data_IF_630112812381
#
_entry.id   IF_630112812381
#
_cell.length_a   1.000
_cell.length_b   1.000
_cell.length_c   1.000
_cell.angle_alpha   90.00
_cell.angle_beta   90.00
_cell.angle_gamma   90.00
#
_symmetry.space_group_name_H-M   'P 1'
#
loop_
_entity.id
_entity.type
_entity.pdbx_description
1 polymer ?
#
# COMPACT_ATOMS: atom_id res chain seq x y z
N UNK A 1 15.44 10.74 15.64
CA UNK A 1 13.94 9.60 16.18
C UNK A 1 13.59 9.43 14.65
N UNK A 2 12.93 8.42 15.03
CA UNK A 2 12.01 7.91 14.06
C UNK A 2 10.52 7.83 14.21
N UNK A 3 10.02 8.16 13.31
CA UNK A 3 8.31 8.12 13.82
C UNK A 3 7.35 7.33 12.89
N UNK A 4 6.74 6.52 13.31
CA UNK A 4 5.87 5.97 12.48
C UNK A 4 3.94 6.06 12.77
N UNK A 5 4.08 6.40 11.71
CA UNK A 5 2.30 7.19 11.54
C UNK A 5 1.44 6.00 11.47
N UNK A 6 1.13 5.64 12.63
CA UNK A 6 0.06 4.62 12.16
C UNK A 6 -0.90 4.08 13.86
N UNK A 7 -1.81 3.29 13.71
CA UNK A 7 -2.96 3.13 14.99
C UNK A 7 -1.97 2.21 16.11
N UNK A 8 -1.95 2.76 17.42
CA UNK A 8 -0.89 1.91 17.91
C UNK A 8 -0.93 0.06 18.01
N UNK A 9 -2.29 -0.44 17.74
CA UNK A 9 -3.19 -1.36 17.52
C UNK A 9 -2.31 -2.28 16.25
N UNK A 10 -1.74 -1.53 15.22
CA UNK A 10 -1.55 -1.72 14.26
C UNK A 10 -0.07 -2.65 14.39
N UNK A 11 -0.24 -3.87 14.28
CA UNK A 11 0.97 -5.06 14.30
C UNK A 11 1.91 -4.98 13.49
N UNK A 12 2.23 -4.42 12.00
CA UNK A 12 2.99 -3.93 11.57
C UNK A 12 3.97 -3.26 11.88
N UNK A 13 3.24 -2.12 12.41
CA UNK A 13 4.30 -0.99 13.39
C UNK A 13 4.62 -1.25 14.60
N UNK A 14 3.66 -1.86 15.36
CA UNK A 14 4.32 -2.91 16.65
C UNK A 14 5.51 -3.57 16.44
N UNK A 15 5.73 -4.59 15.67
CA UNK A 15 6.96 -5.16 14.78
C UNK A 15 8.18 -4.39 14.79
N UNK A 16 7.81 -3.77 13.45
CA UNK A 16 8.66 -2.74 13.05
C UNK A 16 9.70 -2.43 14.03
N UNK A 17 8.41 -1.39 14.96
CA UNK A 17 9.17 -0.50 16.32
C UNK A 17 9.75 -1.22 17.01
N UNK A 18 9.77 -3.00 17.40
CA UNK A 18 10.73 -3.94 18.46
C UNK A 18 11.97 -3.56 17.72
N UNK A 19 11.78 -4.20 16.30
CA UNK A 19 12.88 -4.27 15.71
C UNK A 19 14.20 -3.11 15.31
N UNK A 20 13.44 -1.87 15.32
CA UNK A 20 13.90 -0.81 16.02
C UNK A 20 14.82 -0.62 16.94
N UNK A 21 13.65 -0.56 18.17
CA UNK A 21 14.36 -0.88 19.56
C UNK A 21 15.51 -1.72 19.50
N UNK A 22 15.73 -2.92 19.19
CA UNK A 22 16.69 -3.85 19.20
C UNK A 22 17.87 -3.37 18.60
N UNK A 23 17.56 -2.66 17.35
CA UNK A 23 18.63 -1.91 16.46
C UNK A 23 19.62 -1.00 17.35
N UNK A 24 19.06 -0.58 18.55
CA UNK A 24 19.53 1.14 19.85
C UNK A 24 18.72 2.31 18.80
N UNK A 25 17.93 2.22 17.88
CA UNK A 25 17.07 3.77 17.52
C UNK A 25 16.20 4.19 18.47
N UNK A 26 15.79 5.11 18.43
CA UNK A 26 14.33 5.50 19.08
C UNK A 26 13.50 6.06 18.21
N UNK A 27 12.12 5.40 18.63
CA UNK A 27 11.17 5.14 17.16
C UNK A 27 9.52 5.87 18.61
N UNK A 28 9.07 6.09 18.10
CA UNK A 28 7.47 6.89 18.32
C UNK A 28 6.39 6.23 18.06
N UNK A 29 5.27 5.64 18.20
CA UNK A 29 3.99 5.51 17.21
C UNK A 29 3.18 7.03 17.52
N UNK A 30 2.83 7.31 16.14
CA UNK A 30 1.96 8.47 16.43
C UNK A 30 0.39 7.65 15.84
N UNK A 31 -0.27 8.06 16.58
CA UNK A 31 -2.07 7.88 15.91
C UNK A 31 -2.50 9.33 15.60
N UNK A 32 -2.67 9.32 14.35
CA UNK A 32 -2.81 10.70 13.74
C UNK A 32 -4.46 11.03 13.55
N UNK A 33 -4.83 9.54 13.73
CA UNK A 33 -6.67 9.90 13.88
C UNK A 33 -7.16 10.52 15.21
N UNK A 34 -6.36 10.24 16.22
CA UNK A 34 -6.55 11.82 17.18
C UNK A 34 -6.77 13.03 17.33
N UNK A 35 -5.92 13.57 16.15
CA UNK A 35 -5.56 14.75 15.85
C UNK A 35 -7.06 15.86 15.76
N UNK A 36 -8.27 15.40 15.74
CA UNK A 36 -9.73 15.77 16.00
C UNK A 36 -10.21 15.89 17.30
N UNK A 37 -9.35 14.82 18.15
CA UNK A 37 -9.96 14.68 19.99
C UNK A 37 -9.11 14.72 20.69
N UNK A 38 -7.91 15.09 20.58
CA UNK A 38 -6.63 14.30 21.62
C UNK A 38 -5.51 15.29 20.59
N UNK A 39 -4.64 14.79 20.37
CA UNK A 39 -3.19 15.03 19.43
C UNK A 39 -3.65 16.47 18.84
N UNK A 40 -2.49 17.55 19.00
CA UNK A 40 -2.44 18.64 18.48
C UNK A 40 -1.28 18.81 17.29
N UNK A 41 -1.51 19.37 16.35
CA UNK A 41 -0.54 20.35 15.31
C UNK A 41 -0.56 21.18 14.84
N UNK A 42 0.96 21.31 14.46
CA UNK A 42 1.26 22.93 14.36
C UNK A 42 2.40 22.86 13.29
N UNK A 43 1.84 23.29 12.16
CA UNK A 43 2.79 24.12 11.07
C UNK A 43 2.90 25.70 11.26
N UNK A 44 4.59 26.37 11.54
CA UNK A 44 4.42 27.18 11.50
C UNK A 44 5.60 27.64 10.32
N UNK A 45 5.06 28.82 9.46
CA UNK A 45 6.28 28.95 8.67
C UNK A 45 6.90 30.63 9.20
N UNK A 46 8.22 30.68 9.28
CA UNK A 46 8.58 31.95 9.59
C UNK A 46 9.47 32.08 8.11
N UNK A 47 9.38 32.85 6.93
CA UNK A 47 9.98 33.19 5.97
C UNK A 47 10.61 31.41 5.20
N UNK A 48 11.96 31.47 5.37
CA UNK A 48 12.48 29.84 4.67
C UNK A 48 12.20 29.14 5.79
N UNK A 49 11.71 29.30 7.09
CA UNK A 49 11.58 28.26 8.37
C UNK A 49 10.42 27.89 8.73
N UNK A 50 10.51 26.51 8.34
CA UNK A 50 9.11 25.79 8.48
C UNK A 50 9.69 24.71 10.28
N UNK A 51 8.58 25.66 10.81
CA UNK A 51 8.77 24.48 12.28
C UNK A 51 7.16 23.01 12.28
N UNK A 52 7.72 22.13 12.56
CA UNK A 52 6.55 21.34 12.35
C UNK A 52 6.69 20.27 13.63
N UNK A 53 5.26 20.39 14.10
CA UNK A 53 5.14 19.71 15.84
C UNK A 53 3.92 19.01 15.96
N UNK A 54 3.98 17.86 16.17
CA UNK A 54 3.40 17.19 17.31
C UNK A 54 2.76 16.43 18.09
N UNK A 55 2.05 17.03 18.73
CA UNK A 55 1.57 16.90 20.22
C UNK A 55 0.80 15.86 20.54
N UNK A 56 1.37 14.39 21.22
CA UNK A 56 0.79 13.62 21.37
C UNK A 56 -0.06 13.12 22.46
N UNK A 57 -1.25 12.14 22.52
CA UNK A 57 -2.18 12.20 23.75
C UNK A 57 -1.69 12.63 25.45
N UNK A 58 -0.53 11.91 25.82
CA UNK A 58 0.36 11.77 26.54
C UNK A 58 1.08 13.26 27.02
N UNK A 59 0.78 14.14 26.35
CA UNK A 59 1.41 15.53 25.90
C UNK A 59 2.46 15.83 25.81
N UNK A 60 3.53 14.79 25.04
CA UNK A 60 4.83 14.88 24.24
C UNK A 60 4.80 15.21 23.29
N UNK A 61 5.42 16.46 22.98
CA UNK A 61 5.57 17.43 22.27
C UNK A 61 7.04 16.78 20.83
N UNK A 62 6.50 16.27 19.55
CA UNK A 62 7.52 15.42 18.72
C UNK A 62 7.34 16.81 18.07
N UNK A 63 8.82 17.23 17.77
CA UNK A 63 9.48 18.32 16.51
C UNK A 63 9.63 17.15 15.36
N UNK A 64 9.12 17.17 14.72
CA UNK A 64 9.05 16.50 13.42
C UNK A 64 10.88 16.73 12.36
N UNK A 65 11.36 17.97 13.03
CA UNK A 65 12.85 18.37 12.46
C UNK A 65 13.41 17.33 13.55
N UNK A 66 13.49 17.13 14.47
CA UNK A 66 14.23 15.74 15.30
C UNK A 66 13.89 14.14 14.58
N UNK A 67 13.05 14.58 13.65
CA UNK A 67 12.99 13.26 12.94
C UNK A 67 13.22 13.00 11.81
N UNK A 68 14.21 12.22 11.99
CA UNK A 68 15.33 11.66 10.98
C UNK A 68 14.85 10.99 9.74
N UNK A 69 13.38 10.20 10.05
CA UNK A 69 12.64 9.04 9.40
C UNK A 69 11.36 8.91 9.59
N UNK A 70 10.36 9.44 8.52
CA UNK A 70 8.74 8.99 8.99
C UNK A 70 8.38 7.76 7.97
N UNK A 71 7.46 6.78 8.87
CA UNK A 71 7.34 5.90 7.93
C UNK A 71 5.52 6.06 8.26
N UNK A 72 5.07 6.61 7.08
CA UNK A 72 3.70 7.11 6.74
C UNK A 72 2.51 5.60 6.28
N UNK A 73 2.60 5.09 7.76
CA UNK A 73 1.95 3.26 7.36
C UNK A 73 0.23 3.32 7.40
N UNK A 74 -0.14 3.38 8.08
CA UNK A 74 -1.48 3.48 8.84
C UNK A 74 -2.41 4.99 8.78
N UNK A 75 -2.09 5.78 8.43
CA UNK A 75 -2.34 7.18 9.64
C UNK A 75 -3.63 7.37 9.47
N UNK A 76 -4.59 6.76 8.34
CA UNK A 76 -6.07 6.91 8.42
C UNK A 76 -6.16 8.33 8.21
N UNK A 77 -7.86 8.72 8.63
CA UNK A 77 -8.27 10.16 8.76
C UNK A 77 -8.19 10.45 9.97
N UNK A 78 -8.05 11.82 10.14
CA UNK A 78 -8.13 12.60 11.55
C UNK A 78 -9.78 12.63 12.02
N UNK A 79 -10.18 11.60 13.06
CA UNK A 79 -11.45 12.20 14.25
C UNK A 79 -11.94 12.76 14.15
N UNK A 80 -13.43 13.73 13.25
CA UNK A 80 -13.78 14.85 13.54
C UNK A 80 -14.51 14.60 14.67
N UNK A 81 -14.36 15.48 15.78
CA UNK A 81 -15.11 15.92 16.93
C UNK A 81 -16.55 15.50 16.98
N UNK A 82 -17.32 15.01 17.81
CA UNK A 82 -18.52 15.27 17.68
C UNK A 82 -19.43 16.17 18.24
N UNK A 83 -18.98 17.37 18.57
CA UNK A 83 -18.82 18.52 18.57
C UNK A 83 -19.41 19.23 17.22
N UNK A 84 -18.97 18.80 16.46
CA UNK A 84 -19.11 19.53 14.85
C UNK A 84 -20.72 18.81 14.42
N UNK A 85 -21.89 19.13 14.69
CA UNK A 85 -22.62 18.45 14.19
C UNK A 85 -23.56 18.54 13.11
N UNK A 86 -23.37 19.98 12.15
CA UNK A 86 -23.66 20.01 10.95
C UNK A 86 -22.29 19.23 9.64
N UNK A 87 -23.32 18.38 8.50
CA UNK A 87 -22.57 17.73 8.12
C UNK A 87 -21.56 18.46 7.27
N UNK A 88 -21.71 19.57 6.70
CA UNK A 88 -20.58 20.13 5.67
C UNK A 88 -19.85 20.37 6.36
N UNK A 89 -20.06 21.02 7.55
CA UNK A 89 -18.74 21.70 8.57
C UNK A 89 -17.87 20.32 8.68
N UNK A 90 -18.31 19.17 9.21
CA UNK A 90 -17.61 17.75 9.50
C UNK A 90 -16.91 17.84 8.13
N UNK A 91 -17.12 17.69 7.05
CA UNK A 91 -16.36 17.85 5.90
C UNK A 91 -15.12 18.38 5.29
N UNK A 92 -15.52 19.97 5.84
CA UNK A 92 -14.37 20.36 5.75
C UNK A 92 -13.53 20.21 6.85
N UNK A 93 -14.05 19.91 8.27
CA UNK A 93 -12.73 19.66 9.44
C UNK A 93 -11.87 18.52 8.60
N UNK A 94 -12.73 17.42 7.96
CA UNK A 94 -11.85 16.17 7.49
C UNK A 94 -11.00 16.96 6.61
N UNK A 95 -11.07 18.07 5.63
CA UNK A 95 -10.26 18.53 4.68
C UNK A 95 -9.53 19.01 5.21
N UNK A 96 -9.25 20.17 6.34
CA UNK A 96 -8.05 20.79 7.12
C UNK A 96 -7.31 19.79 7.61
N UNK A 97 -8.05 18.98 8.21
CA UNK A 97 -7.05 17.67 9.46
C UNK A 97 -6.17 17.69 8.05
N UNK A 98 -6.86 16.41 6.79
CA UNK A 98 -6.44 15.97 5.61
C UNK A 98 -4.98 16.87 5.27
N UNK A 99 -5.40 18.03 4.80
CA UNK A 99 -4.14 19.63 4.68
C UNK A 99 -3.11 19.46 5.38
N UNK A 100 -3.24 19.68 6.40
CA UNK A 100 -2.23 20.08 7.31
C UNK A 100 -1.30 18.69 7.71
N UNK A 101 -2.40 17.25 7.75
CA UNK A 101 -1.33 15.95 7.37
C UNK A 101 -0.16 15.75 6.60
N UNK A 102 -0.97 16.56 5.58
CA UNK A 102 -0.13 16.76 4.22
C UNK A 102 1.06 17.48 4.25
N UNK A 103 0.76 18.62 4.95
CA UNK A 103 2.09 19.90 5.38
C UNK A 103 3.34 19.07 6.40
N UNK A 104 2.56 18.44 7.34
CA UNK A 104 3.67 17.71 8.02
C UNK A 104 4.48 16.69 7.84
N UNK A 105 3.99 15.98 6.51
CA UNK A 105 4.59 14.64 6.25
C UNK A 105 5.80 15.18 5.17
N UNK A 106 5.40 15.90 4.44
CA UNK A 106 6.44 16.60 3.51
C UNK A 106 8.18 17.11 3.88
N UNK A 107 8.09 17.41 5.11
CA UNK A 107 9.25 18.07 6.17
C UNK A 107 10.03 16.82 6.04
N UNK A 108 10.13 15.52 6.58
CA UNK A 108 11.25 14.24 7.12
C UNK A 108 11.02 13.87 6.01
N UNK A 109 12.19 12.50 5.91
CA UNK A 109 12.69 11.64 5.14
C UNK A 109 11.39 10.85 5.47
N UNK A 110 10.46 10.85 4.63
CA UNK A 110 9.32 9.98 4.87
C UNK A 110 9.29 8.85 3.75
N UNK A 111 9.77 7.40 4.74
CA UNK A 111 9.62 5.90 3.10
C UNK A 111 7.71 5.90 3.04
N UNK A 112 7.34 6.04 1.74
CA UNK A 112 6.56 6.02 1.12
C UNK A 112 5.53 7.17 1.13
N UNK A 113 6.02 8.58 1.03
CA UNK A 113 5.25 9.65 1.27
C UNK A 113 3.41 10.08 1.12
N UNK A 114 3.15 10.74 1.65
CA UNK A 114 1.82 10.38 1.55
C UNK A 114 0.91 10.87 0.28
N UNK A 115 1.72 11.47 -0.58
CA UNK A 115 1.51 12.26 -1.90
C UNK A 115 1.94 11.22 -2.65
N UNK A 116 3.03 10.25 -2.40
CA UNK A 116 3.12 9.07 -3.31
C UNK A 116 2.57 7.95 -3.55
N UNK A 117 1.77 7.61 -1.95
CA UNK A 117 1.52 6.50 -1.88
C UNK A 117 -0.35 7.12 -2.54
N UNK A 118 -0.58 8.65 -2.50
CA UNK A 118 -2.04 9.11 -2.84
C UNK A 118 -2.14 8.72 -4.74
N UNK A 119 -0.87 9.03 -5.42
CA UNK A 119 -0.24 9.24 -6.78
C UNK A 119 -0.23 7.48 -7.05
N UNK A 120 -0.01 6.92 -6.60
CA UNK A 120 -0.32 5.26 -7.10
C UNK A 120 -0.85 4.78 -7.14
N UNK A 121 -2.44 5.08 -7.92
CA UNK A 121 -3.56 4.66 -8.46
C UNK A 121 -3.61 3.61 -9.10
N UNK A 122 -3.84 2.62 -9.15
CA UNK A 122 -4.25 1.26 -10.01
C UNK A 122 -3.78 1.55 -11.53
N UNK A 123 -4.56 2.43 -12.07
CA UNK A 123 -4.61 3.40 -13.43
C UNK A 123 -2.74 3.60 -13.84
N UNK A 124 -2.02 4.92 -12.49
CA UNK A 124 -0.85 4.93 -12.55
C UNK A 124 0.24 3.99 -12.78
N UNK A 125 0.03 2.50 -11.91
CA UNK A 125 0.68 1.53 -11.87
C UNK A 125 1.00 0.55 -12.73
N UNK A 126 -0.20 0.49 -13.31
CA UNK A 126 -0.58 -0.16 -14.44
C UNK A 126 0.09 0.44 -15.82
N UNK A 127 -0.37 1.81 -15.71
CA UNK A 127 0.61 2.77 -16.95
C UNK A 127 2.26 2.80 -16.94
N UNK A 128 2.55 2.70 -15.53
CA UNK A 128 4.22 2.96 -15.57
C UNK A 128 5.08 1.54 -15.33
N UNK A 129 4.37 0.31 -15.18
CA UNK A 129 4.73 -0.84 -15.12
C UNK A 129 5.43 -1.25 -16.04
N UNK A 130 4.63 -1.46 -17.85
CA UNK A 130 5.56 -1.48 -18.81
C UNK A 130 6.64 -0.94 -19.26
N UNK A 131 6.22 0.47 -18.78
CA UNK A 131 7.97 1.36 -19.16
C UNK A 131 9.05 0.85 -17.96
N UNK A 132 8.36 0.50 -17.10
CA UNK A 132 10.00 -0.17 -16.28
C UNK A 132 10.49 -1.13 -16.50
N UNK A 133 9.68 -1.83 -17.40
CA UNK A 133 9.88 -3.36 -18.02
C UNK A 133 9.24 -4.75 -17.28
N UNK A 134 8.28 -4.62 -16.93
CA UNK A 134 7.73 -5.40 -16.42
C UNK A 134 6.34 -6.09 -17.40
N UNK A 135 6.15 -7.13 -17.64
CA UNK A 135 4.85 -7.42 -17.90
C UNK A 135 3.50 -7.12 -17.18
N UNK A 136 2.20 -7.11 -18.23
CA UNK A 136 1.11 -6.70 -16.90
C UNK A 136 -0.25 -7.62 -17.91
N UNK A 137 -1.09 -8.33 -17.36
CA UNK A 137 -2.18 -8.54 -17.93
C UNK A 137 -3.01 -7.32 -18.87
N UNK A 138 -3.85 -8.00 -19.82
CA UNK A 138 -4.80 -7.13 -20.24
C UNK A 138 -5.72 -6.62 -19.60
N UNK A 139 -6.04 -5.23 -19.04
CA UNK A 139 -6.50 -4.53 -18.35
C UNK A 139 -7.34 -3.63 -18.63
N UNK A 140 -8.97 -3.43 -18.88
CA UNK A 140 -9.75 -2.43 -18.86
C UNK A 140 -10.32 -2.42 -17.84
N UNK A 141 -10.12 -0.81 -17.63
CA UNK A 141 -11.18 -0.19 -16.55
C UNK A 141 -12.13 1.11 -17.08
N UNK A 142 -13.45 0.50 -17.40
CA UNK A 142 -14.59 1.34 -17.73
C UNK A 142 -15.72 1.83 -16.62
N UNK A 143 -16.43 2.54 -17.16
CA UNK A 143 -17.76 2.55 -16.44
C UNK A 143 -18.54 2.69 -18.13
N UNK A 144 -18.26 1.87 -18.90
CA UNK A 144 -18.96 1.86 -19.66
C UNK A 144 -19.41 0.34 -20.48
N UNK A 145 -20.83 -0.02 -20.48
CA UNK A 145 -21.01 -1.81 -20.09
C UNK A 145 -20.75 -2.16 -21.68
N UNK A 146 -20.64 -1.36 -22.77
CA UNK A 146 -20.17 -2.36 -24.26
C UNK A 146 -19.18 -2.41 -23.83
N UNK A 147 -18.16 -1.70 -23.59
CA UNK A 147 -16.50 -1.75 -23.43
C UNK A 147 -16.21 -3.07 -22.67
N UNK A 148 -16.97 -3.57 -21.07
CA UNK A 148 -16.69 -4.29 -20.52
C UNK A 148 -17.24 -5.37 -21.17
N UNK A 149 -18.29 -5.88 -21.57
CA UNK A 149 -18.88 -6.65 -22.19
C UNK A 149 -18.14 -7.56 -23.61
N UNK A 150 -17.27 -6.15 -24.15
CA UNK A 150 -16.64 -6.53 -25.85
C UNK A 150 -15.21 -6.90 -24.71
N UNK A 151 -14.66 -6.71 -23.77
CA UNK A 151 -13.57 -7.74 -23.05
C UNK A 151 -13.55 -8.78 -22.41
N UNK A 152 -14.47 -8.83 -22.08
CA UNK A 152 -15.09 -10.34 -21.57
C UNK A 152 -15.09 -11.35 -22.69
N UNK A 153 -16.05 -11.26 -24.03
CA UNK A 153 -16.15 -11.35 -24.93
C UNK A 153 -14.92 -12.26 -25.36
N UNK A 154 -13.92 -11.06 -25.42
CA UNK A 154 -12.37 -11.56 -26.09
C UNK A 154 -11.79 -12.08 -25.45
N UNK A 155 -11.99 -12.52 -24.21
CA UNK A 155 -11.36 -13.46 -23.23
C UNK A 155 -11.81 -14.64 -23.33
N UNK A 156 -13.19 -14.82 -23.30
CA UNK A 156 -13.84 -15.58 -23.55
C UNK A 156 -14.19 -16.56 -21.83
N UNK A 157 -14.69 -14.82 -21.22
CA UNK A 157 -15.18 -14.94 -20.08
C UNK A 157 -14.23 -15.59 -18.86
N UNK A 158 -12.59 -16.05 -19.21
CA UNK A 158 -11.13 -15.59 -18.34
C UNK A 158 -10.81 -14.17 -17.83
N UNK A 159 -11.56 -13.34 -17.05
CA UNK A 159 -11.52 -11.97 -16.66
C UNK A 159 -11.47 -11.84 -14.78
N UNK A 160 -10.68 -11.43 -14.52
CA UNK A 160 -11.53 -11.09 -13.05
C UNK A 160 -11.71 -9.50 -13.22
N UNK A 161 -12.55 -8.98 -11.91
CA UNK A 161 -12.86 -8.00 -11.49
C UNK A 161 -12.55 -7.48 -10.34
N UNK A 162 -12.30 -6.34 -10.26
CA UNK A 162 -11.79 -6.00 -8.92
C UNK A 162 -12.34 -4.22 -8.85
N UNK A 163 -12.14 -4.12 -7.51
CA UNK A 163 -12.41 -1.92 -7.57
C UNK A 163 -10.77 -1.63 -7.46
N UNK A 164 -10.92 -0.30 -7.61
CA UNK A 164 -9.74 0.64 -7.80
C UNK A 164 -9.34 0.68 -6.39
N UNK A 165 -9.95 1.19 -5.62
CA UNK A 165 -9.68 1.33 -4.11
C UNK A 165 -10.60 0.57 -3.08
N UNK A 166 -10.06 -0.36 -2.52
CA UNK A 166 -10.92 -1.16 -1.26
C UNK A 166 -11.72 -0.25 0.03
N UNK A 167 -12.48 -0.29 0.36
CA UNK A 167 -13.16 -0.03 1.55
C UNK A 167 -11.65 -0.21 3.08
N UNK A 168 -11.88 0.86 3.42
CA UNK A 168 -11.07 0.76 4.84
C UNK A 168 -11.24 -0.67 5.73
N UNK A 169 -13.02 -0.76 5.80
CA UNK A 169 -13.58 -1.55 7.00
C UNK A 169 -13.68 -2.84 6.48
N UNK A 170 -13.47 -3.66 4.93
CA UNK A 170 -13.53 -4.29 4.68
C UNK A 170 -12.47 -5.13 3.55
N UNK A 171 -12.68 -6.21 3.89
CA UNK A 171 -11.78 -7.26 2.39
C UNK A 171 -12.29 -6.81 0.98
N UNK A 172 -12.57 -6.34 0.07
CA UNK A 172 -13.17 -6.90 -1.06
C UNK A 172 -11.70 -7.50 -2.02
N UNK A 173 -12.17 -8.83 -2.37
CA UNK A 173 -11.41 -9.62 -3.00
C UNK A 173 -11.36 -9.49 -4.67
N UNK A 174 -10.43 -9.56 -4.97
CA UNK A 174 -10.71 -9.97 -6.68
C UNK A 174 -11.38 -11.16 -6.98
N UNK A 175 -12.88 -10.48 -8.02
CA UNK A 175 -13.32 -11.72 -8.50
C UNK A 175 -13.22 -12.22 -9.80
N UNK A 176 -13.16 -13.91 -9.93
CA UNK A 176 -13.37 -14.25 -11.25
C UNK A 176 -14.88 -13.65 -12.10
N UNK A 177 -14.72 -13.64 -13.09
CA UNK A 177 -15.82 -12.90 -14.08
C UNK A 177 -16.73 -14.57 -13.97
N UNK A 178 -18.61 -14.33 -13.36
CA UNK A 178 -19.57 -14.97 -13.52
C UNK A 178 -20.73 -14.49 -14.32
N UNK A 179 -20.61 -14.88 -15.41
CA UNK A 179 -21.75 -15.28 -16.45
C UNK A 179 -22.86 -14.51 -16.23
N UNK A 180 -23.23 -14.92 -15.44
CA UNK A 180 -24.71 -14.72 -14.24
C UNK A 180 -24.58 -13.14 -13.67
N UNK A 181 -23.75 -12.47 -13.39
CA UNK A 181 -23.49 -10.76 -13.35
C UNK A 181 -23.61 -9.88 -14.93
N UNK A 182 -23.52 -10.97 -16.07
CA UNK A 182 -23.88 -9.57 -17.45
C UNK A 182 -25.04 -9.25 -17.57
N UNK A 183 -25.89 -9.46 -16.41
CA UNK A 183 -27.61 -9.00 -16.63
C UNK A 183 -27.21 -7.45 -16.18
N UNK A 184 -25.88 -7.98 -14.73
CA UNK A 184 -25.88 -6.21 -14.43
C UNK A 184 -24.91 -4.99 -14.76
N UNK A 185 -24.31 -5.46 -16.25
CA UNK A 185 -23.54 -4.48 -16.72
C UNK A 185 -23.62 -2.95 -16.48
N UNK A 186 -25.24 -3.05 -16.98
CA UNK A 186 -25.28 -1.47 -16.66
C UNK A 186 -25.11 -0.75 -15.81
N UNK A 187 -25.30 -1.44 -14.59
CA UNK A 187 -24.89 -0.50 -13.24
C UNK A 187 -23.23 -0.64 -13.12
N UNK A 188 -22.41 -0.44 -14.52
CA UNK A 188 -21.35 0.02 -14.48
C UNK A 188 -21.25 1.73 -14.51
N UNK A 189 -22.30 2.26 -14.83
CA UNK A 189 -22.34 3.90 -15.41
C UNK A 189 -22.53 4.53 -13.63
N UNK A 190 -23.07 3.72 -13.02
CA UNK A 190 -22.90 4.24 -11.21
C UNK A 190 -21.48 4.05 -10.76
N UNK A 191 -20.54 3.23 -11.19
CA UNK A 191 -18.95 3.48 -10.81
C UNK A 191 -18.43 2.56 -12.15
N UNK A 192 -17.09 3.04 -12.23
CA UNK A 192 -16.34 2.70 -12.85
C UNK A 192 -15.65 1.58 -12.38
N UNK A 193 -15.33 0.02 -12.79
CA UNK A 193 -14.73 -1.13 -12.15
C UNK A 193 -13.14 -1.09 -13.21
N UNK A 194 -12.50 -2.30 -12.30
CA UNK A 194 -11.30 -2.83 -13.28
C UNK A 194 -11.62 -4.22 -13.85
N UNK A 195 -11.47 -4.56 -14.84
CA UNK A 195 -11.85 -5.85 -15.36
C UNK A 195 -10.26 -6.35 -16.19
N UNK A 196 -9.74 -7.34 -15.62
CA UNK A 196 -8.56 -7.61 -16.19
C UNK A 196 -8.18 -8.49 -16.76
N UNK A 197 -7.91 -9.23 -17.83
CA UNK A 197 -7.37 -10.47 -17.92
C UNK A 197 -7.13 -11.91 -16.74
N UNK A 198 -7.71 -12.78 -16.56
CA UNK A 198 -7.18 -13.86 -16.09
C UNK A 198 -6.52 -14.42 -16.27
N UNK A 199 -5.09 -14.57 -15.99
CA UNK A 199 -4.08 -14.81 -15.96
C UNK A 199 -3.37 -16.42 -14.70
N UNK A 200 -3.79 -17.69 -15.63
CA UNK A 200 -3.54 -18.77 -14.92
C UNK A 200 -1.95 -19.60 -14.64
N UNK A 201 -1.50 -20.34 -13.50
CA UNK A 201 -0.35 -20.84 -13.57
C UNK A 201 -0.31 -21.18 -12.41
N UNK A 202 0.71 -21.32 -11.87
CA UNK A 202 1.20 -22.72 -10.54
C UNK A 202 0.88 -21.91 -9.48
N UNK A 203 2.08 -20.53 -9.67
CA UNK A 203 1.93 -19.78 -8.51
C UNK A 203 1.22 -18.37 -8.08
N UNK A 204 1.45 -17.31 -7.04
CA UNK A 204 0.97 -16.40 -6.73
C UNK A 204 2.23 -16.21 -6.17
N UNK A 205 3.08 -14.96 -6.54
CA UNK A 205 4.39 -14.36 -5.82
C UNK A 205 4.04 -13.14 -4.58
N UNK A 206 4.18 -12.77 -4.17
CA UNK A 206 4.26 -11.37 -3.34
C UNK A 206 5.44 -11.43 -2.89
N UNK A 207 5.83 -10.16 -3.30
CA UNK A 207 7.15 -9.47 -2.85
C UNK A 207 7.22 -8.06 -2.21
N UNK A 208 7.78 -7.97 -1.14
CA UNK A 208 8.14 -7.07 0.12
C UNK A 208 9.27 -5.95 -0.74
N UNK A 209 9.43 -4.64 -1.36
CA UNK A 209 9.97 -4.19 -1.67
C UNK A 209 10.47 -3.00 -0.10
N UNK A 210 11.66 -2.60 0.00
CA UNK A 210 12.41 -2.12 1.11
C UNK A 210 13.49 -1.36 0.97
N UNK A 211 13.26 -0.01 0.44
CA UNK A 211 14.44 0.48 -0.05
C UNK A 211 14.96 0.07 -1.68
N UNK A 212 15.82 -1.12 -1.28
CA UNK A 212 16.51 -1.13 -2.67
C UNK A 212 16.70 -3.26 -2.11
N UNK A 213 15.85 -3.56 -1.29
CA UNK A 213 15.91 -4.88 -0.58
C UNK A 213 14.57 -5.64 -1.22
N UNK A 214 14.87 -6.42 -1.64
CA UNK A 214 13.84 -7.17 -2.47
C UNK A 214 13.17 -8.61 -1.93
N UNK A 215 12.06 -8.65 -1.20
CA UNK A 215 12.08 -9.84 -0.31
C UNK A 215 10.80 -10.70 -0.94
N UNK A 216 11.12 -11.76 -2.16
CA UNK A 216 9.79 -12.31 -2.58
C UNK A 216 9.35 -13.45 -1.94
N UNK A 217 8.21 -14.14 -2.00
CA UNK A 217 7.79 -15.55 -1.51
C UNK A 217 6.56 -15.85 -2.38
N UNK A 218 6.69 -17.39 -2.88
CA UNK A 218 5.60 -17.90 -3.48
C UNK A 218 4.82 -18.63 -2.98
N UNK A 219 3.40 -18.49 -3.52
CA UNK A 219 2.31 -19.58 -2.57
C UNK A 219 2.02 -20.06 -3.93
N UNK A 220 2.56 -21.83 -3.87
CA UNK A 220 3.21 -23.08 -4.61
C UNK A 220 1.18 -23.48 -4.92
N UNK A 221 0.41 -23.16 -5.62
CA UNK A 221 -0.62 -23.86 -6.07
C UNK A 221 -0.95 -24.86 -6.85
N UNK A 222 0.48 -25.24 -7.80
CA UNK A 222 0.10 -25.53 -8.79
C UNK A 222 -0.87 -25.64 -9.56
N UNK A 223 -2.07 -27.12 -9.96
CA UNK A 223 -2.95 -26.87 -10.45
C UNK A 223 -4.10 -27.19 -9.09
N UNK A 224 -4.01 -27.19 -8.38
CA UNK A 224 -5.50 -26.64 -7.00
C UNK A 224 -6.27 -25.82 -7.20
N UNK A 225 -7.91 -26.21 -7.26
CA UNK A 225 -8.47 -25.03 -7.50
C UNK A 225 -8.61 -24.54 -6.18
N UNK A 226 -8.64 -22.61 -6.23
CA UNK A 226 -8.17 -21.79 -5.26
C UNK A 226 -8.67 -20.09 -5.05
N UNK A 227 -9.27 -19.73 -4.64
CA UNK A 227 -9.79 -18.59 -4.96
C UNK A 227 -8.58 -17.36 -5.58
N UNK A 228 -9.29 -16.49 -6.19
CA UNK A 228 -7.95 -15.95 -7.14
C UNK A 228 -6.85 -15.15 -6.58
N UNK A 229 -7.76 -14.79 -5.42
CA UNK A 229 -6.90 -14.22 -4.05
C UNK A 229 -6.11 -14.73 -3.26
N UNK A 230 -4.83 -14.62 -3.40
CA UNK A 230 -3.89 -15.78 -2.57
C UNK A 230 -3.78 -15.54 -1.23
N UNK A 231 -4.18 -14.07 -0.78
CA UNK A 231 -4.28 -13.78 0.53
C UNK A 231 -5.40 -14.69 1.19
N UNK A 232 -6.27 -15.34 0.86
CA UNK A 232 -7.59 -15.94 1.12
C UNK A 232 -7.19 -17.35 0.89
N UNK A 233 -5.95 -17.80 0.30
CA UNK A 233 -5.43 -19.21 0.76
C UNK A 233 -4.20 -19.13 1.12
N UNK A 234 -4.13 -19.71 2.53
CA UNK A 234 -2.93 -19.54 3.88
C UNK A 234 -2.44 -21.56 3.61
N UNK A 235 -3.72 -22.79 3.11
CA UNK A 235 -3.43 -23.84 3.00
C UNK A 235 -2.47 -24.20 1.79
N UNK A 236 -2.01 -23.64 1.17
CA UNK A 236 -0.85 -23.83 0.07
C UNK A 236 0.37 -23.26 0.72
N UNK A 237 1.44 -24.46 0.39
CA UNK A 237 2.84 -23.97 0.82
C UNK A 237 3.49 -22.24 -0.10
N UNK A 238 3.94 -22.17 1.48
CA UNK A 238 4.51 -20.68 1.05
C UNK A 238 5.83 -20.59 1.23
N UNK A 239 7.13 -20.16 0.35
CA UNK A 239 8.16 -20.19 0.05
C UNK A 239 9.08 -19.30 -0.36
N UNK A 240 10.07 -18.68 0.30
CA UNK A 240 10.89 -18.02 0.17
C UNK A 240 11.15 -18.17 -1.67
N UNK A 241 11.15 -17.15 -2.46
CA UNK A 241 11.65 -17.09 -4.15
C UNK A 241 12.17 -16.50 -4.72
N UNK A 242 13.56 -16.26 -5.19
CA UNK A 242 14.00 -15.50 -6.44
C UNK A 242 13.74 -14.83 -7.10
N UNK A 243 13.58 -14.03 -7.42
CA UNK A 243 12.89 -13.24 -8.60
C UNK A 243 14.44 -12.86 -9.27
N UNK A 244 13.68 -13.39 -10.78
CA UNK A 244 14.44 -13.17 -11.86
C UNK A 244 15.10 -12.02 -11.72
N UNK A 245 16.71 -11.22 -12.03
CA UNK A 245 17.32 -9.74 -11.67
C UNK A 245 16.54 -8.53 -12.58
N UNK A 246 16.12 -9.00 -13.57
CA UNK A 246 15.69 -8.08 -14.62
C UNK A 246 14.23 -7.56 -13.51
N UNK A 247 13.42 -8.58 -13.40
CA UNK A 247 12.21 -8.62 -12.83
C UNK A 247 12.45 -8.09 -11.57
N UNK A 248 13.60 -8.27 -10.91
CA UNK A 248 13.96 -7.21 -9.30
C UNK A 248 13.92 -5.76 -9.84
N UNK A 249 14.82 -5.63 -11.37
CA UNK A 249 15.63 -4.21 -11.06
C UNK A 249 14.19 -3.40 -12.03
N UNK A 250 13.47 -3.99 -12.53
CA UNK A 250 11.99 -3.40 -13.07
C UNK A 250 11.09 -3.10 -12.26
N UNK A 251 10.96 -3.93 -10.66
CA UNK A 251 10.33 -3.45 -9.64
C UNK A 251 10.95 -2.29 -9.18
N UNK A 252 12.18 -2.13 -9.16
CA UNK A 252 12.76 -1.19 -8.30
C UNK A 252 12.53 0.37 -9.09
N UNK A 253 12.81 0.27 -10.61
CA UNK A 253 12.70 1.28 -11.40
C UNK A 253 10.69 1.54 -11.71
N UNK A 254 9.75 0.50 -11.07
CA UNK A 254 8.46 1.13 -10.99
C UNK A 254 8.33 1.69 -9.56
N UNK A 255 9.08 1.72 -8.53
CA UNK A 255 8.72 2.28 -7.05
C UNK A 255 9.56 3.39 -7.51
N UNK A 256 10.59 4.16 -7.89
CA UNK A 256 11.01 4.98 -7.73
C UNK A 256 10.43 6.11 -8.85
N UNK A 257 9.91 5.54 -9.93
CA UNK A 257 9.00 6.16 -10.70
C UNK A 257 7.44 6.58 -10.10
N UNK A 258 6.87 5.77 -8.88
CA UNK A 258 5.55 5.87 -8.06
C UNK A 258 5.99 6.70 -6.97
N UNK A 259 7.64 7.03 -6.51
CA UNK A 259 8.32 7.84 -5.54
C UNK A 259 8.05 6.67 -4.01
N UNK A 260 7.70 5.60 -4.30
CA UNK A 260 7.76 4.73 -3.09
C UNK A 260 9.31 4.18 -2.89
N UNK A 261 9.34 4.01 -1.51
CA UNK A 261 10.50 3.36 -1.02
C UNK A 261 9.70 1.88 0.08
N UNK A 262 8.91 2.15 0.00
CA UNK A 262 8.24 0.24 0.69
C UNK A 262 7.01 0.00 -0.24
N UNK A 263 6.93 -1.06 -0.40
CA UNK A 263 5.19 -1.44 -0.74
C UNK A 263 5.51 -2.99 -1.23
N UNK A 264 4.05 -3.46 -1.28
CA UNK A 264 4.18 -4.85 -1.16
C UNK A 264 3.17 -4.79 -2.88
N UNK A 265 4.16 -5.57 -3.49
CA UNK A 265 3.66 -6.17 -4.83
C UNK A 265 2.92 -7.84 -5.06
N UNK A 266 2.05 -8.11 -5.77
CA UNK A 266 1.42 -9.23 -6.12
C UNK A 266 2.00 -9.40 -7.61
N UNK A 267 2.66 -10.51 -7.96
CA UNK A 267 2.56 -11.11 -9.63
C UNK A 267 2.13 -12.50 -9.60
N UNK A 268 1.57 -12.47 -10.46
CA UNK A 268 1.35 -13.97 -11.10
C UNK A 268 2.49 -15.05 -12.24
N UNK A 269 2.66 -16.10 -11.67
CA UNK A 269 4.04 -16.80 -12.66
C UNK A 269 2.95 -17.41 -13.38
N UNK A 270 2.59 -17.37 -14.80
CA UNK A 270 2.08 -17.76 -15.37
C UNK A 270 2.61 -19.48 -15.92
N UNK A 271 1.90 -20.49 -16.45
CA UNK A 271 2.44 -21.66 -16.87
C UNK A 271 3.20 -21.98 -18.13
N UNK A 272 3.66 -20.42 -18.63
CA UNK A 272 4.61 -20.20 -19.44
C UNK A 272 6.46 -19.63 -19.14
N UNK A 273 5.70 -19.55 -17.44
CA UNK A 273 7.23 -19.09 -16.26
C UNK A 273 6.96 -17.31 -16.91
N UNK A 274 6.31 -16.91 -17.56
CA UNK A 274 5.84 -15.22 -17.46
C UNK A 274 5.66 -14.95 -16.27
N UNK A 275 6.40 -13.59 -15.73
CA UNK A 275 6.00 -13.22 -14.17
C UNK A 275 4.79 -12.01 -15.04
N UNK A 276 3.69 -11.65 -14.70
CA UNK A 276 2.50 -10.64 -14.47
C UNK A 276 2.36 -9.66 -13.40
N UNK A 277 2.65 -9.13 -13.17
CA UNK A 277 2.23 -7.91 -11.89
C UNK A 277 0.69 -7.13 -12.46
N UNK A 278 0.59 -7.77 -11.37
CA UNK A 278 -1.33 -7.42 -10.93
C UNK A 278 -1.50 -6.12 -10.35
N UNK A 279 -0.72 -5.38 -9.16
CA UNK A 279 -1.04 -4.66 -8.06
C UNK A 279 0.09 -4.51 -7.28
N UNK A 280 0.59 -3.08 -6.77
CA UNK A 280 1.18 -2.81 -5.85
C UNK A 280 0.48 -2.63 -4.54
N UNK A 281 0.19 -2.27 -3.54
CA UNK A 281 -0.05 -1.39 -2.13
C UNK A 281 1.45 -0.67 -1.33
N UNK A 282 1.00 0.43 -1.33
CA UNK A 282 1.89 0.70 -0.61
C UNK A 282 2.18 0.86 1.11
N UNK A 283 1.05 0.64 1.52
CA UNK A 283 0.54 -0.25 2.65
C UNK A 283 0.42 -1.35 3.26
N UNK A 284 0.93 -2.20 2.17
CA UNK A 284 1.09 -3.73 2.32
C UNK A 284 1.21 -4.28 3.37
N UNK A 285 -0.04 -5.18 3.81
CA UNK A 285 0.33 -6.52 4.77
C UNK A 285 1.43 -7.10 4.42
N UNK A 286 2.78 -7.57 5.44
CA UNK A 286 3.69 -8.35 5.13
C UNK A 286 4.14 -9.10 6.31
N UNK A 287 3.33 -8.97 7.57
CA UNK A 287 3.98 -9.85 8.84
C UNK A 287 3.41 -11.36 8.44
N UNK A 288 2.19 -11.80 8.07
CA UNK A 288 1.79 -13.36 7.73
C UNK A 288 2.80 -13.92 6.72
N UNK A 289 3.44 -13.00 6.00
CA UNK A 289 4.53 -13.87 4.99
C UNK A 289 5.82 -13.77 5.69
N UNK A 290 5.98 -12.85 6.83
CA UNK A 290 7.22 -13.09 7.30
C UNK A 290 7.07 -14.83 8.40
N UNK A 291 5.66 -14.39 9.04
CA UNK A 291 5.52 -16.07 9.94
C UNK A 291 5.62 -17.25 9.40
N UNK A 292 5.08 -17.24 8.11
CA UNK A 292 4.86 -18.67 7.19
C UNK A 292 5.95 -18.59 6.24
N UNK A 293 7.38 -17.51 6.51
CA UNK A 293 8.38 -18.41 5.77
C UNK A 293 9.71 -18.35 6.29
N UNK A 294 9.52 -17.15 8.02
CA UNK A 294 10.73 -16.63 8.37
C UNK A 294 11.62 -15.66 7.83
N UNK A 295 11.16 -15.31 6.32
CA UNK A 295 11.70 -14.20 6.13
C UNK A 295 12.01 -12.94 7.04
N UNK A 296 13.04 -12.32 7.19
CA UNK A 296 13.13 -11.07 7.99
C UNK A 296 12.75 -9.82 7.58
N UNK A 297 11.18 -9.27 7.02
CA UNK A 297 10.91 -8.25 6.80
C UNK A 297 10.76 -7.32 7.55
N UNK A 298 10.15 -7.34 8.47
CA UNK A 298 10.01 -6.65 9.73
C UNK A 298 11.42 -6.06 10.12
N UNK A 299 12.36 -6.91 10.09
CA UNK A 299 14.06 -6.42 10.27
C UNK A 299 14.40 -5.82 9.37
N UNK A 300 14.17 -5.82 7.92
CA UNK A 300 14.67 -4.92 7.02
C UNK A 300 14.29 -3.85 7.43
N UNK A 301 12.70 -3.61 6.95
CA UNK A 301 11.82 -1.92 7.55
C UNK A 301 12.47 -1.31 8.72
N UNK A 302 12.76 -2.47 9.59
CA UNK A 302 13.48 -1.81 10.75
C UNK A 302 15.09 -0.98 10.33
N UNK A 303 15.64 -1.36 10.27
CA UNK A 303 17.31 -1.26 9.51
C UNK A 303 16.85 -0.46 8.76
N UNK A 304 16.52 -0.57 7.64
CA UNK A 304 16.29 1.17 6.23
C UNK A 304 15.97 2.24 7.05
N UNK A 305 14.47 1.94 8.33
CA UNK A 305 14.14 3.21 9.08
C UNK A 305 15.50 3.64 10.20
N UNK A 306 16.58 2.87 10.44
CA UNK A 306 17.40 3.56 11.00
C UNK A 306 18.76 3.75 10.25
N UNK A 307 18.78 3.66 9.18
CA UNK A 307 19.50 4.00 7.88
C UNK A 307 19.52 5.46 7.73
N UNK A 308 18.16 5.63 7.71
CA UNK A 308 17.75 7.09 7.39
C UNK A 308 17.73 7.56 8.35
N UNK A 309 17.14 7.49 9.77
CA UNK A 309 17.64 8.36 10.77
C UNK A 309 18.89 8.86 10.73
N UNK A 310 20.33 7.92 10.73
CA UNK A 310 21.70 8.20 10.71
C UNK A 310 21.76 8.93 9.24
N UNK A 311 21.18 9.13 8.50
CA UNK A 311 21.68 9.98 7.43
C UNK A 311 21.36 11.56 7.46
N UNK A 312 20.55 11.64 8.60
CA UNK A 312 19.89 13.53 8.41
C UNK A 312 20.66 13.97 9.44
N UNK A 313 21.48 14.58 8.46
CA UNK A 313 22.67 16.13 8.90
C UNK A 313 22.58 17.05 8.12
#
# INVERSE_FOLDING_TARGET
>A
MIIILAPPADVHARRVSQEITRLGGPVEIVDWRTAGVGAMASLHFAGPRIRRSIRADDARTLDLADAGAVWTRRVGAATVSPAIIDTEQRRFAQAEWRDLLYGLAEGPTAVSPLSSQRAATKPAQLAQAPRAGLIIPETLITSDPADAAAFIDHHAGRVVHKVMNGPADRLLATARWDERHRAELDRLRLTPTIFQELVEGPRDLRVTMIGTECLAVAFDRGRRPGPVDSRLDLDVPVRPYELPAGVQAALARLMAALGLTFATIDLKEGWDGTLYFLELNPQGQFLYVEILTGLPIAAAMGRHLVELDGQAF
#
